data_IF_067689148266
#
_entry.id   IF_067689148266
#
_cell.length_a   1.000
_cell.length_b   1.000
_cell.length_c   1.000
_cell.angle_alpha   90.00
_cell.angle_beta   90.00
_cell.angle_gamma   90.00
#
_symmetry.space_group_name_H-M   'P 1'
#
loop_
_entity.id
_entity.type
_entity.pdbx_description
1 polymer ?
#
# COMPACT_ATOMS: atom_id res chain seq x y z
N UNK A 1 -43.22 60.47 21.59
CA UNK A 1 -43.84 58.59 21.97
C UNK A 1 -42.97 57.52 20.92
N UNK A 2 -42.22 57.29 21.97
CA UNK A 2 -41.27 56.32 21.40
C UNK A 2 -42.51 54.46 21.30
N UNK A 3 -41.80 54.13 20.04
CA UNK A 3 -42.33 52.54 20.58
C UNK A 3 -41.80 51.85 19.70
N UNK A 4 -41.10 50.29 20.29
CA UNK A 4 -40.04 49.81 19.95
C UNK A 4 -41.02 48.76 19.93
N UNK A 5 -40.92 47.65 18.28
CA UNK A 5 -41.40 46.55 18.40
C UNK A 5 -40.08 45.88 17.72
N UNK A 6 -39.67 45.53 18.20
CA UNK A 6 -38.60 44.35 17.69
C UNK A 6 -39.18 42.80 17.35
N UNK A 7 -39.32 42.45 16.24
CA UNK A 7 -40.25 41.61 15.78
C UNK A 7 -38.31 40.42 15.72
N UNK A 8 -38.21 40.00 16.56
CA UNK A 8 -36.95 38.49 16.43
C UNK A 8 -37.68 37.86 15.95
N UNK A 9 -37.16 37.50 14.87
CA UNK A 9 -37.32 36.16 13.82
C UNK A 9 -36.52 35.25 14.24
N UNK A 10 -37.68 34.30 14.34
CA UNK A 10 -36.93 32.72 15.09
C UNK A 10 -35.32 32.53 14.75
N UNK A 11 -34.14 33.02 15.93
CA UNK A 11 -33.42 32.10 15.08
C UNK A 11 -33.03 31.00 15.22
N UNK A 12 -32.84 30.21 13.75
CA UNK A 12 -33.33 28.86 13.58
C UNK A 12 -31.76 28.19 14.64
N UNK A 13 -32.26 27.85 15.58
CA UNK A 13 -31.86 26.75 16.37
C UNK A 13 -31.41 25.30 15.43
N UNK A 14 -31.60 25.07 14.79
CA UNK A 14 -31.44 24.09 13.80
C UNK A 14 -29.83 24.57 13.37
N UNK A 15 -29.75 25.90 12.65
CA UNK A 15 -28.44 26.11 11.82
C UNK A 15 -26.98 26.50 12.61
N UNK A 16 -27.78 26.13 13.61
CA UNK A 16 -26.21 26.00 14.52
C UNK A 16 -25.99 24.93 14.49
N UNK A 17 -25.23 24.36 13.09
CA UNK A 17 -23.80 23.91 13.06
C UNK A 17 -22.72 24.06 13.61
N UNK A 18 -22.82 22.73 14.98
CA UNK A 18 -21.90 23.04 15.90
C UNK A 18 -20.78 23.36 14.89
N UNK A 19 -20.06 23.87 14.62
CA UNK A 19 -18.51 24.47 13.67
C UNK A 19 -17.68 23.77 14.46
N UNK A 20 -17.45 22.43 14.50
CA UNK A 20 -16.86 21.55 15.52
C UNK A 20 -15.55 22.09 14.47
N UNK A 21 -14.59 22.93 15.66
CA UNK A 21 -13.07 23.47 15.50
C UNK A 21 -12.37 22.25 16.25
N UNK A 22 -11.38 22.16 14.91
CA UNK A 22 -10.28 21.25 15.51
C UNK A 22 -9.09 21.87 16.98
N UNK A 23 -9.28 20.72 17.99
CA UNK A 23 -8.29 21.22 19.05
C UNK A 23 -7.23 20.25 18.92
N UNK A 24 -5.83 20.78 20.16
CA UNK A 24 -4.22 19.69 20.30
C UNK A 24 -5.08 18.94 20.64
N UNK A 25 -4.91 17.41 19.87
CA UNK A 25 -5.21 16.21 20.37
C UNK A 25 -6.28 15.48 20.08
N UNK A 26 -7.04 16.34 19.44
CA UNK A 26 -8.07 15.50 18.31
C UNK A 26 -8.08 15.08 17.26
N UNK A 27 -8.81 14.69 16.37
CA UNK A 27 -8.44 14.12 14.94
C UNK A 27 -8.66 15.37 14.22
N UNK A 28 -7.62 15.20 13.20
CA UNK A 28 -7.55 16.17 12.26
C UNK A 28 -8.75 16.36 11.12
N UNK A 29 -9.27 15.26 11.21
CA UNK A 29 -10.29 15.10 9.83
C UNK A 29 -11.14 15.81 10.47
N UNK A 30 -11.93 15.53 11.44
CA UNK A 30 -13.18 15.10 12.01
C UNK A 30 -13.22 15.59 13.27
N UNK A 31 -12.47 16.40 13.97
CA UNK A 31 -12.49 16.95 15.12
C UNK A 31 -12.59 16.46 16.79
N UNK A 32 -13.06 14.43 16.62
CA UNK A 32 -12.85 14.22 17.62
C UNK A 32 -12.56 13.43 18.40
N UNK A 33 -12.24 13.82 19.77
CA UNK A 33 -11.17 13.19 20.30
C UNK A 33 -11.28 11.72 20.77
N UNK A 34 -12.37 11.13 20.29
CA UNK A 34 -12.57 9.74 20.97
C UNK A 34 -12.08 8.71 19.88
N UNK A 35 -11.17 8.00 20.96
CA UNK A 35 -10.23 6.81 20.21
C UNK A 35 -9.00 7.48 19.42
N UNK A 36 -8.70 8.74 19.77
CA UNK A 36 -7.62 9.64 19.16
C UNK A 36 -6.07 8.56 18.94
N UNK A 37 -5.55 8.01 18.00
CA UNK A 37 -4.09 7.65 17.57
C UNK A 37 -3.31 8.04 16.64
N UNK A 38 -2.06 8.36 16.81
CA UNK A 38 -1.45 8.23 15.39
C UNK A 38 -1.60 7.19 14.35
N UNK A 39 -2.07 7.71 13.25
CA UNK A 39 -2.15 7.55 12.10
C UNK A 39 -1.61 8.17 10.78
N UNK A 40 -0.43 7.51 10.43
CA UNK A 40 0.12 7.84 8.98
C UNK A 40 0.40 8.96 9.66
N UNK A 41 1.77 9.41 10.54
CA UNK A 41 1.82 10.90 11.61
C UNK A 41 1.08 11.78 11.55
N UNK A 42 -0.42 11.66 11.56
CA UNK A 42 -1.75 12.38 12.02
C UNK A 42 -2.24 12.01 13.09
N UNK A 43 -2.96 12.64 14.08
CA UNK A 43 -3.78 12.47 15.02
C UNK A 43 -5.31 12.08 14.17
N UNK A 44 -5.68 10.82 14.20
CA UNK A 44 -6.97 10.09 14.01
C UNK A 44 -7.28 9.99 14.52
N UNK A 45 -8.96 9.64 14.75
CA UNK A 45 -10.03 9.26 15.63
C UNK A 45 -10.35 7.65 15.08
N UNK A 46 -10.97 6.53 15.91
CA UNK A 46 -10.90 5.46 15.43
C UNK A 46 -11.81 5.40 14.31
N UNK A 47 -12.70 5.43 14.25
CA UNK A 47 -13.66 6.02 12.87
C UNK A 47 -13.31 6.38 11.55
N UNK A 48 -12.44 7.53 11.36
CA UNK A 48 -11.55 8.04 10.61
C UNK A 48 -10.64 7.16 10.29
N UNK A 49 -10.21 6.73 11.04
CA UNK A 49 -8.80 5.07 10.63
C UNK A 49 -9.24 4.14 9.96
N UNK A 50 -10.49 3.89 10.45
CA UNK A 50 -11.08 2.57 9.54
C UNK A 50 -11.70 3.00 8.26
N UNK A 51 -12.31 4.04 8.06
CA UNK A 51 -12.53 4.32 7.14
C UNK A 51 -10.96 4.78 5.86
N UNK A 52 -10.20 5.55 6.21
CA UNK A 52 -8.97 5.41 5.68
C UNK A 52 -8.81 3.95 5.18
N UNK A 53 -8.35 3.48 6.30
CA UNK A 53 -8.02 2.10 6.34
C UNK A 53 -8.99 0.82 5.09
N UNK A 54 -9.95 1.07 5.14
CA UNK A 54 -10.99 0.24 4.07
C UNK A 54 -9.99 0.94 2.75
N UNK A 55 -10.09 1.84 2.71
CA UNK A 55 -9.93 2.88 1.08
C UNK A 55 -8.44 2.39 0.82
N UNK A 56 -7.29 2.30 2.15
CA UNK A 56 -6.06 1.91 1.90
C UNK A 56 -6.00 0.71 1.09
N UNK A 57 -6.83 -0.55 1.77
CA UNK A 57 -7.29 -1.99 1.02
C UNK A 57 -7.41 -1.79 -0.19
N UNK A 58 -8.64 -1.40 -0.43
CA UNK A 58 -9.16 -1.19 -1.85
C UNK A 58 -8.33 -0.61 -3.14
N UNK A 59 -7.03 0.28 -2.34
CA UNK A 59 -6.12 0.73 -3.15
C UNK A 59 -5.22 -0.32 -3.37
N UNK A 60 -5.12 -1.19 -2.36
CA UNK A 60 -3.93 -2.51 -2.51
C UNK A 60 -4.45 -3.46 -3.09
N UNK A 61 -5.80 -3.81 -2.96
CA UNK A 61 -6.66 -4.65 -3.95
C UNK A 61 -5.68 -4.71 -5.69
N UNK A 62 -6.48 -3.33 -5.64
CA UNK A 62 -6.11 -2.78 -7.45
C UNK A 62 -5.29 -2.70 -7.63
N UNK A 63 -4.13 -2.29 -6.87
CA UNK A 63 -2.78 -2.25 -7.37
C UNK A 63 -2.13 -3.94 -7.32
N UNK A 64 -2.21 -4.79 -6.39
CA UNK A 64 -2.15 -6.05 -6.47
C UNK A 64 -2.27 -6.80 -7.70
N UNK A 65 -3.83 -6.21 -8.26
CA UNK A 65 -4.14 -7.20 -9.65
C UNK A 65 -4.13 -6.20 -10.86
N UNK A 66 -2.99 -5.50 -10.98
CA UNK A 66 -2.89 -4.29 -11.93
C UNK A 66 -4.08 -3.85 -12.16
N UNK A 67 -5.27 -3.56 -11.63
CA UNK A 67 -6.44 -3.18 -11.95
C UNK A 67 -6.67 -1.20 -11.90
N UNK A 68 -7.98 -0.90 -12.66
CA UNK A 68 -7.55 0.46 -12.49
C UNK A 68 -7.86 0.87 -11.36
N UNK A 69 -6.86 2.66 -11.13
CA UNK A 69 -7.24 2.98 -9.72
C UNK A 69 -8.54 3.25 -9.58
N UNK A 70 -9.22 3.30 -7.80
CA UNK A 70 -9.82 4.01 -7.18
C UNK A 70 -10.15 5.73 -8.26
N UNK A 71 -11.10 5.46 -9.07
CA UNK A 71 -12.22 7.07 -9.82
C UNK A 71 -13.34 6.59 -9.62
N UNK A 72 -14.23 7.74 -10.44
CA UNK A 72 -15.76 7.75 -10.04
C UNK A 72 -16.58 6.88 -10.83
N UNK A 73 -16.37 5.63 -11.36
CA UNK A 73 -16.67 4.69 -11.95
C UNK A 73 -16.80 3.79 -10.63
N UNK A 74 -17.97 2.91 -10.27
CA UNK A 74 -18.08 1.74 -10.03
C UNK A 74 -18.12 0.21 -10.86
N UNK A 75 -18.15 0.46 -12.11
CA UNK A 75 -18.53 -0.62 -13.10
C UNK A 75 -16.81 -1.62 -12.88
N UNK A 76 -17.14 -2.81 -13.09
CA UNK A 76 -16.11 -3.68 -12.83
C UNK A 76 -16.83 -5.21 -13.66
N UNK A 77 -16.01 -6.02 -13.98
CA UNK A 77 -16.43 -7.23 -14.66
C UNK A 77 -16.39 -8.78 -13.29
N UNK A 78 -15.72 -8.35 -12.19
CA UNK A 78 -15.83 -9.18 -11.01
C UNK A 78 -16.25 -8.88 -10.14
N UNK A 79 -16.84 -9.44 -8.74
CA UNK A 79 -17.61 -8.97 -7.64
C UNK A 79 -16.83 -8.27 -6.72
N UNK A 80 -15.84 -8.78 -6.68
CA UNK A 80 -15.33 -8.62 -5.16
C UNK A 80 -14.40 -7.28 -5.42
N UNK A 81 -13.32 -7.36 -7.22
CA UNK A 81 -13.63 -6.21 -7.21
C UNK A 81 -14.81 -4.84 -7.26
N UNK A 82 -15.65 -5.31 -7.65
CA UNK A 82 -16.58 -4.46 -7.36
C UNK A 82 -17.08 -3.96 -5.72
N UNK A 83 -16.87 -4.90 -4.64
CA UNK A 83 -17.01 -4.63 -3.40
C UNK A 83 -15.92 -3.72 -2.91
N UNK A 84 -14.84 -3.63 -3.22
CA UNK A 84 -14.11 -2.73 -2.85
C UNK A 84 -14.03 -1.55 -3.70
N UNK A 85 -14.40 -1.46 -4.53
CA UNK A 85 -14.86 0.10 -5.49
C UNK A 85 -15.90 0.54 -4.53
N UNK A 86 -17.33 -0.35 -4.02
CA UNK A 86 -18.46 0.26 -3.10
C UNK A 86 -17.63 0.92 -1.98
N UNK A 87 -17.48 -0.06 -1.28
CA UNK A 87 -17.14 -0.01 -0.15
C UNK A 87 -15.85 1.45 0.19
N UNK A 88 -15.19 1.29 -0.78
CA UNK A 88 -13.93 2.86 -0.75
C UNK A 88 -14.78 3.79 -1.13
N UNK A 89 -16.36 3.47 -1.64
CA UNK A 89 -16.53 5.07 -2.07
C UNK A 89 -17.61 5.42 -1.25
N UNK A 90 -18.22 4.83 -0.42
CA UNK A 90 -18.63 4.58 0.84
C UNK A 90 -18.00 5.74 1.61
N UNK A 91 -16.99 4.64 2.64
CA UNK A 91 -15.41 5.14 3.55
C UNK A 91 -15.43 6.48 3.03
N UNK A 92 -15.22 7.07 1.61
CA UNK A 92 -14.84 8.23 1.45
C UNK A 92 -16.35 9.14 1.13
N UNK A 93 -17.52 9.26 1.25
CA UNK A 93 -18.20 9.72 1.56
C UNK A 93 -18.61 10.24 2.71
N UNK A 94 -18.88 9.07 3.29
CA UNK A 94 -18.41 9.08 4.76
C UNK A 94 -18.06 10.38 5.30
N UNK A 95 -16.18 10.11 4.82
CA UNK A 95 -15.10 10.77 5.35
C UNK A 95 -15.27 12.38 5.44
N UNK A 96 -16.17 12.54 3.78
CA UNK A 96 -16.43 13.94 3.54
C UNK A 96 -17.31 14.82 3.99
N UNK A 97 -18.37 13.48 4.92
CA UNK A 97 -19.93 14.34 5.88
C UNK A 97 -18.86 14.51 6.94
N UNK A 98 -18.41 13.65 7.28
CA UNK A 98 -17.56 14.18 9.04
C UNK A 98 -16.68 15.22 8.93
N UNK A 99 -15.85 15.80 7.83
CA UNK A 99 -14.56 16.35 7.45
C UNK A 99 -15.23 17.49 8.21
N UNK A 100 -14.34 18.06 8.70
CA UNK A 100 -14.19 19.76 9.18
C UNK A 100 -14.29 20.76 8.12
N UNK A 101 -15.09 21.79 8.57
CA UNK A 101 -15.44 22.54 7.43
C UNK A 101 -13.86 23.74 7.28
N UNK A 102 -13.03 24.11 8.23
CA UNK A 102 -11.48 24.40 8.06
C UNK A 102 -10.88 23.45 8.80
N UNK A 103 -9.77 22.85 7.79
CA UNK A 103 -8.73 21.59 8.54
C UNK A 103 -7.69 22.62 9.13
N UNK A 104 -7.04 21.91 10.45
CA UNK A 104 -5.78 22.59 11.30
C UNK A 104 -5.05 22.88 10.18
N UNK A 105 -3.66 23.78 10.37
CA UNK A 105 -2.57 23.89 9.35
C UNK A 105 -1.69 22.60 10.40
N UNK A 106 -1.08 22.01 9.15
CA UNK A 106 0.06 20.71 9.50
C UNK A 106 0.62 21.60 10.62
N UNK A 107 1.31 22.95 10.24
CA UNK A 107 2.43 23.47 11.93
C UNK A 107 1.79 23.52 12.43
N UNK A 108 0.44 23.56 12.95
CA UNK A 108 -0.24 23.41 14.17
C UNK A 108 0.11 22.24 14.75
N UNK A 109 -0.65 21.25 14.04
CA UNK A 109 -0.74 19.72 14.54
C UNK A 109 0.93 19.22 14.76
N UNK A 110 1.36 19.68 13.89
CA UNK A 110 2.86 19.25 14.46
C UNK A 110 3.41 20.14 15.88
N UNK A 111 2.92 20.84 15.90
CA UNK A 111 3.14 22.28 17.08
C UNK A 111 2.42 20.94 18.31
N UNK A 112 1.26 20.90 17.96
CA UNK A 112 0.45 20.27 19.24
C UNK A 112 1.25 18.60 19.67
N UNK A 113 1.94 17.72 18.49
CA UNK A 113 2.70 16.84 18.65
C UNK A 113 3.90 17.00 19.51
N UNK A 114 4.12 17.70 19.69
CA UNK A 114 5.79 17.84 20.54
C UNK A 114 5.42 17.73 21.65
N UNK A 115 6.17 16.57 22.19
CA UNK A 115 6.11 16.02 23.61
C UNK A 115 6.21 17.45 24.63
N UNK A 116 5.31 18.04 25.52
CA UNK A 116 5.25 18.96 25.87
C UNK A 116 6.17 18.49 27.28
N UNK A 117 7.29 19.09 27.18
CA UNK A 117 8.53 18.77 28.84
C UNK A 117 8.15 20.06 29.44
N UNK A 118 7.68 19.30 30.90
CA UNK A 118 6.88 19.89 32.09
C UNK A 118 6.83 21.42 32.04
N UNK A 119 5.96 22.33 31.63
CA UNK A 119 5.15 23.36 32.22
C UNK A 119 5.41 23.52 33.78
N UNK A 120 6.40 23.90 34.41
CA UNK A 120 6.21 24.31 35.98
C UNK A 120 8.13 25.27 35.63
N UNK A 121 7.62 26.83 36.40
CA UNK A 121 8.34 27.76 36.67
C UNK A 121 8.34 29.00 35.69
N UNK A 122 7.14 29.52 36.69
CA UNK A 122 7.29 31.07 36.21
C UNK A 122 8.67 31.67 36.33
N UNK A 123 9.07 32.85 36.00
CA UNK A 123 9.70 33.82 36.14
C UNK A 123 11.08 34.22 35.73
N UNK A 124 11.46 35.24 35.42
CA UNK A 124 12.52 35.52 34.17
C UNK A 124 13.44 36.39 34.46
N UNK A 125 14.68 36.23 33.79
CA UNK A 125 15.83 37.01 33.19
C UNK A 125 16.45 36.38 32.25
N UNK A 126 17.03 37.78 31.58
CA UNK A 126 17.96 37.71 30.73
C UNK A 126 19.19 36.78 30.70
N UNK A 127 19.88 36.37 30.00
CA UNK A 127 20.98 36.67 29.21
C UNK A 127 21.75 35.73 28.20
N UNK A 128 21.90 36.54 27.14
CA UNK A 128 22.85 35.92 26.23
C UNK A 128 24.40 35.02 26.49
N UNK A 129 24.53 33.76 25.81
CA UNK A 129 26.10 33.58 25.76
C UNK A 129 26.15 31.71 24.93
N UNK A 130 26.54 32.14 23.73
CA UNK A 130 27.37 31.43 23.31
C UNK A 130 27.27 30.02 23.17
N UNK A 131 27.57 29.19 21.25
CA UNK A 131 27.39 28.27 20.82
C UNK A 131 28.10 26.79 21.65
N UNK A 132 28.05 26.17 21.56
CA UNK A 132 29.45 24.84 21.42
C UNK A 132 29.03 23.89 20.36
N UNK A 133 28.70 24.20 18.96
CA UNK A 133 28.50 23.09 17.82
C UNK A 133 29.25 21.68 18.68
N UNK A 134 28.46 20.62 18.43
CA UNK A 134 29.15 19.36 18.92
C UNK A 134 28.57 18.48 17.88
N UNK A 135 28.91 18.11 16.33
CA UNK A 135 28.85 17.36 15.38
C UNK A 135 29.24 15.75 15.86
N UNK A 136 28.41 15.09 16.19
CA UNK A 136 28.62 13.64 16.50
C UNK A 136 28.70 13.17 14.69
N UNK A 137 29.74 12.58 14.05
CA UNK A 137 29.55 11.89 12.98
C UNK A 137 28.84 10.61 13.93
N UNK A 138 27.70 9.95 13.24
CA UNK A 138 27.75 8.48 13.06
C UNK A 138 27.45 7.98 11.97
N UNK A 139 28.99 7.06 12.27
CA UNK A 139 29.89 6.13 11.25
C UNK A 139 28.70 5.41 10.52
N UNK A 140 28.78 5.37 8.84
CA UNK A 140 28.25 4.59 8.24
C UNK A 140 29.09 2.91 8.10
N UNK A 141 28.17 2.02 8.61
CA UNK A 141 28.83 0.96 8.13
C UNK A 141 28.52 0.57 6.77
N UNK A 142 30.04 0.28 5.70
CA UNK A 142 30.36 -0.24 4.67
C UNK A 142 30.66 -1.98 4.58
N UNK A 143 29.45 -1.97 4.07
CA UNK A 143 28.87 -3.46 3.79
C UNK A 143 30.16 -4.32 3.02
N UNK A 144 30.90 -4.51 3.35
CA UNK A 144 32.51 -5.65 2.90
C UNK A 144 31.82 -6.16 1.28
N UNK A 145 32.68 -5.88 0.76
CA UNK A 145 32.16 -6.96 -0.84
C UNK A 145 32.72 -8.22 -0.31
N UNK A 146 31.61 -9.36 -0.25
CA UNK A 146 32.05 -10.36 -0.77
C UNK A 146 32.89 -10.96 -1.89
N UNK A 147 33.74 -11.94 -1.64
CA UNK A 147 34.88 -11.80 -2.47
C UNK A 147 34.71 -12.84 -3.30
N UNK A 148 35.02 -12.12 -4.62
CA UNK A 148 34.23 -13.44 -6.01
C UNK A 148 34.64 -14.41 -5.76
N UNK A 149 34.31 -15.39 -5.88
CA UNK A 149 34.90 -17.15 -6.40
C UNK A 149 35.56 -17.01 -7.84
N UNK A 150 36.36 -17.48 -8.20
CA UNK A 150 37.54 -17.77 -8.82
C UNK A 150 36.42 -18.19 -10.11
N UNK A 151 36.79 -18.18 -11.41
CA UNK A 151 35.61 -18.89 -12.34
C UNK A 151 36.13 -20.44 -12.64
N UNK A 152 35.20 -20.98 -12.69
CA UNK A 152 34.64 -22.58 -13.29
C UNK A 152 35.73 -22.73 -14.31
N UNK A 153 36.93 -23.18 -14.65
CA UNK A 153 37.45 -23.95 -15.74
C UNK A 153 36.38 -24.15 -16.80
N UNK A 154 36.34 -23.33 -18.37
CA UNK A 154 35.31 -23.88 -19.28
C UNK A 154 35.36 -25.37 -19.36
N UNK A 155 33.81 -26.06 -18.96
CA UNK A 155 33.62 -27.30 -18.97
C UNK A 155 34.04 -27.91 -21.21
N UNK A 156 34.61 -28.51 -21.06
CA UNK A 156 34.85 -29.01 -22.28
C UNK A 156 33.42 -29.42 -22.84
N UNK A 157 32.81 -28.97 -23.89
CA UNK A 157 32.35 -28.99 -24.57
C UNK A 157 32.19 -30.51 -25.54
N UNK A 158 32.67 -31.29 -24.90
CA UNK A 158 32.46 -32.57 -26.21
C UNK A 158 31.80 -33.44 -25.31
N UNK A 159 30.61 -34.31 -25.94
CA UNK A 159 29.95 -35.00 -25.36
C UNK A 159 28.75 -34.43 -25.00
N UNK A 160 27.92 -33.77 -25.80
CA UNK A 160 26.23 -33.87 -25.11
C UNK A 160 25.96 -35.21 -24.87
N UNK A 161 25.85 -35.25 -23.57
CA UNK A 161 25.47 -36.38 -22.74
C UNK A 161 23.97 -36.52 -23.40
N UNK A 162 23.40 -37.82 -24.30
CA UNK A 162 21.91 -37.94 -24.94
C UNK A 162 21.35 -38.39 -23.80
N UNK A 163 21.93 -39.37 -23.00
CA UNK A 163 21.49 -39.53 -21.60
C UNK A 163 20.86 -38.58 -20.41
N UNK A 164 21.63 -38.08 -20.57
CA UNK A 164 21.34 -37.02 -19.55
C UNK A 164 20.20 -35.83 -20.19
N UNK A 165 20.47 -35.15 -21.30
CA UNK A 165 19.55 -34.41 -22.10
C UNK A 165 18.04 -35.75 -21.54
N UNK A 166 17.79 -36.55 -22.03
CA UNK A 166 16.47 -37.55 -22.23
C UNK A 166 16.21 -37.26 -21.25
N UNK A 167 16.71 -37.80 -19.93
CA UNK A 167 16.20 -37.36 -18.21
C UNK A 167 15.95 -36.00 -18.15
N UNK A 168 16.35 -35.05 -18.92
CA UNK A 168 15.99 -33.89 -18.72
C UNK A 168 14.94 -33.57 -19.36
N UNK A 169 14.58 -34.21 -20.82
CA UNK A 169 13.28 -33.79 -21.59
C UNK A 169 12.20 -34.33 -20.71
N UNK A 170 12.25 -35.67 -20.27
CA UNK A 170 11.64 -36.44 -19.49
C UNK A 170 11.11 -35.53 -18.12
N UNK A 171 12.40 -35.02 -17.42
CA UNK A 171 11.38 -34.55 -15.85
C UNK A 171 10.60 -33.11 -16.33
N UNK A 172 11.06 -32.61 -17.85
CA UNK A 172 10.61 -31.28 -18.58
C UNK A 172 8.72 -31.19 -18.27
N UNK A 173 8.81 -32.87 -19.12
CA UNK A 173 7.46 -33.40 -19.95
C UNK A 173 6.77 -33.71 -18.44
N UNK A 174 7.12 -34.01 -17.51
CA UNK A 174 6.33 -34.41 -16.48
C UNK A 174 5.94 -33.23 -15.96
N UNK A 175 7.08 -32.12 -15.74
CA UNK A 175 6.36 -30.48 -15.11
C UNK A 175 5.12 -29.96 -15.78
N UNK A 176 5.48 -30.21 -17.09
CA UNK A 176 4.42 -30.07 -17.87
C UNK A 176 3.08 -30.61 -17.80
N UNK A 177 3.01 -31.95 -17.59
CA UNK A 177 1.82 -32.65 -17.58
C UNK A 177 0.97 -32.15 -15.92
N UNK A 178 2.03 -31.78 -15.11
CA UNK A 178 1.34 -31.08 -13.66
C UNK A 178 1.06 -29.88 -13.72
N UNK A 179 1.78 -29.43 -14.36
CA UNK A 179 1.20 -27.82 -14.79
C UNK A 179 -0.51 -27.73 -15.72
N UNK A 180 -0.45 -28.51 -16.37
CA UNK A 180 -1.48 -28.86 -17.45
C UNK A 180 -2.80 -29.79 -16.09
N UNK A 181 -2.64 -30.37 -15.74
CA UNK A 181 -3.35 -30.73 -13.93
C UNK A 181 -3.37 -29.91 -13.55
N UNK A 182 -2.79 -29.06 -12.71
CA UNK A 182 -3.31 -27.92 -12.26
C UNK A 182 -3.92 -26.77 -12.69
N UNK A 183 -4.10 -26.81 -13.93
CA UNK A 183 -4.88 -25.64 -14.84
C UNK A 183 -6.08 -26.13 -15.22
N UNK A 184 -6.56 -27.75 -15.40
CA UNK A 184 -7.25 -28.35 -14.93
C UNK A 184 -8.55 -28.17 -14.04
N UNK A 185 -7.83 -28.41 -12.95
CA UNK A 185 -8.19 -28.24 -11.26
C UNK A 185 -8.58 -27.58 -10.91
N UNK A 186 -8.28 -26.02 -11.58
CA UNK A 186 -8.46 -24.68 -11.42
C UNK A 186 -10.07 -23.95 -12.10
N UNK A 187 -10.71 -24.71 -12.66
CA UNK A 187 -11.88 -25.16 -13.39
C UNK A 187 -12.31 -23.58 -14.03
N UNK A 188 -13.53 -23.60 -14.16
CA UNK A 188 -13.88 -22.28 -14.74
C UNK A 188 -13.41 -20.75 -13.30
N UNK A 189 -12.66 -20.25 -13.98
CA UNK A 189 -12.02 -18.86 -12.68
C UNK A 189 -12.88 -18.18 -12.54
N UNK A 190 -13.31 -18.60 -11.04
CA UNK A 190 -14.29 -17.76 -10.54
C UNK A 190 -13.07 -16.63 -9.37
N UNK A 191 -13.05 -16.04 -9.68
CA UNK A 191 -12.34 -14.34 -9.33
C UNK A 191 -10.87 -14.36 -9.43
N UNK A 192 -10.64 -13.26 -9.08
CA UNK A 192 -9.31 -12.51 -9.64
C UNK A 192 -7.98 -13.39 -9.03
N UNK A 193 -8.21 -13.90 -8.17
CA UNK A 193 -6.97 -14.70 -7.50
C UNK A 193 -6.98 -15.82 -8.62
N UNK A 194 -8.05 -16.92 -8.93
CA UNK A 194 -7.69 -17.76 -9.47
C UNK A 194 -7.49 -17.31 -11.20
N UNK A 195 -7.86 -15.86 -11.88
CA UNK A 195 -7.45 -16.00 -12.88
C UNK A 195 -6.06 -15.56 -12.91
N UNK A 196 -4.89 -15.21 -11.71
CA UNK A 196 -3.68 -14.55 -11.63
C UNK A 196 -3.05 -16.18 -11.67
N UNK A 197 -4.06 -16.64 -10.61
CA UNK A 197 -2.77 -18.32 -10.96
C UNK A 197 -3.00 -18.98 -12.29
N UNK A 198 -3.94 -18.83 -12.83
CA UNK A 198 -4.12 -19.52 -14.55
C UNK A 198 -2.64 -18.31 -15.23
N UNK A 199 -3.03 -17.61 -15.11
CA UNK A 199 -2.23 -16.63 -16.77
C UNK A 199 -0.39 -16.92 -15.69
N UNK A 200 -0.12 -17.02 -14.40
CA UNK A 200 1.14 -17.78 -13.97
C UNK A 200 1.47 -18.99 -14.55
N UNK A 201 0.83 -19.95 -14.18
CA UNK A 201 0.54 -21.57 -14.87
C UNK A 201 0.89 -21.22 -16.25
N UNK A 202 0.20 -20.46 -17.14
CA UNK A 202 0.43 -19.95 -18.37
C UNK A 202 1.86 -19.88 -18.74
N UNK A 203 2.31 -18.84 -17.96
CA UNK A 203 3.87 -18.29 -18.29
C UNK A 203 4.77 -19.37 -18.21
N UNK A 204 4.46 -20.38 -17.10
CA UNK A 204 5.07 -21.34 -16.68
C UNK A 204 5.50 -22.58 -18.17
N UNK A 205 3.89 -23.03 -18.36
CA UNK A 205 4.14 -23.74 -19.39
C UNK A 205 4.71 -23.07 -20.48
N UNK A 206 4.67 -21.41 -21.06
CA UNK A 206 5.25 -21.41 -22.05
C UNK A 206 6.45 -21.18 -21.59
N UNK A 207 7.37 -21.16 -20.86
CA UNK A 207 8.60 -21.13 -20.42
C UNK A 207 9.30 -22.25 -20.73
N UNK A 208 8.49 -23.77 -19.97
CA UNK A 208 9.07 -24.86 -20.19
C UNK A 208 8.82 -25.73 -21.80
N UNK A 209 7.70 -24.91 -22.66
CA UNK A 209 7.76 -25.71 -23.60
C UNK A 209 8.54 -24.40 -24.27
N UNK A 210 9.68 -23.68 -24.08
CA UNK A 210 11.02 -22.97 -24.82
C UNK A 210 12.05 -23.64 -24.53
N UNK A 211 11.83 -24.53 -23.31
CA UNK A 211 13.39 -24.57 -22.89
C UNK A 211 13.35 -25.81 -23.69
N UNK A 212 12.39 -27.21 -24.02
CA UNK A 212 12.12 -28.04 -24.66
C UNK A 212 12.53 -27.73 -25.93
N UNK A 213 11.89 -26.88 -26.62
CA UNK A 213 12.03 -26.19 -27.87
C UNK A 213 13.58 -25.95 -28.27
N UNK A 214 14.18 -25.16 -26.99
CA UNK A 214 15.90 -25.14 -26.81
C UNK A 214 16.79 -26.14 -26.91
N UNK A 215 15.90 -27.33 -26.30
CA UNK A 215 16.63 -28.18 -25.56
C UNK A 215 16.53 -29.46 -27.32
N UNK A 216 15.83 -29.54 -27.92
CA UNK A 216 15.73 -30.35 -29.39
C UNK A 216 16.06 -29.85 -30.48
N UNK A 217 16.41 -28.30 -30.22
CA UNK A 217 17.50 -27.49 -31.59
C UNK A 217 18.89 -27.75 -30.75
N UNK A 218 19.29 -27.76 -29.64
CA UNK A 218 20.25 -28.34 -29.23
C UNK A 218 20.94 -29.56 -29.78
N UNK A 219 20.20 -30.34 -29.63
CA UNK A 219 19.79 -31.92 -29.92
C UNK A 219 20.49 -32.12 -31.46
N UNK A 220 19.39 -31.55 -32.15
CA UNK A 220 19.29 -31.30 -33.84
C UNK A 220 21.10 -31.13 -34.00
N UNK A 221 21.34 -29.96 -33.39
CA UNK A 221 22.74 -29.14 -33.41
C UNK A 221 23.72 -30.06 -33.17
N UNK A 222 23.44 -30.94 -32.61
CA UNK A 222 24.77 -32.27 -31.71
C UNK A 222 24.68 -33.26 -32.52
N UNK A 223 23.43 -33.93 -33.58
CA UNK A 223 23.21 -34.80 -34.35
C UNK A 223 23.69 -34.65 -35.66
N UNK A 224 24.38 -33.05 -36.26
CA UNK A 224 24.80 -32.82 -37.20
C UNK A 224 26.52 -32.58 -37.04
#
# INVERSE_FOLDING_TARGET
MIDAQTLSGPIDIAAIRNVRRWSPGACVWCGDDNAVEMFRNEPRCGTCREKESVIDEARRFLGMYGLRPLGGTLQSDDDEEREHRVNARDARRELNEMKLAELPDPAAVRKALRPRAASVVSEPRSTAHSGTSSASASTRPSTSRTSATPPVAPVRTDAVDVAALETRVTGLLDQLSAIDAQMNLIGEPAGLAARARISDLEKQRATVLRTLAALEKARIAAGQ
#
